data_IF_128714567975
#
_entry.id   IF_128714567975
#
_cell.length_a   1.000
_cell.length_b   1.000
_cell.length_c   1.000
_cell.angle_alpha   90.00
_cell.angle_beta   90.00
_cell.angle_gamma   90.00
#
_symmetry.space_group_name_H-M   'P 1'
#
loop_
_entity.id
_entity.type
_entity.pdbx_description
1 polymer ?
#
# COMPACT_ATOMS: atom_id res chain seq x y z
N UNK A 1 9.51 18.25 0.43
CA UNK A 1 11.09 17.41 1.22
C UNK A 1 12.18 17.91 0.82
N UNK A 2 13.33 18.01 1.57
CA UNK A 2 14.54 17.90 1.20
C UNK A 2 15.20 16.56 0.89
N UNK A 3 14.82 16.42 -0.62
CA UNK A 3 15.40 14.48 -0.95
C UNK A 3 16.52 14.05 -0.41
N UNK A 4 17.56 14.48 0.21
CA UNK A 4 18.62 14.41 0.24
C UNK A 4 18.97 13.03 1.43
N UNK A 5 18.06 13.50 2.36
CA UNK A 5 17.79 12.87 4.02
C UNK A 5 17.06 11.47 3.75
N UNK A 6 15.85 11.64 3.03
CA UNK A 6 15.26 10.39 2.56
C UNK A 6 16.33 9.15 1.72
N UNK A 7 17.02 9.22 0.61
CA UNK A 7 17.59 8.68 -0.17
C UNK A 7 18.89 8.41 1.13
N UNK A 8 19.56 9.11 1.68
CA UNK A 8 20.32 8.38 2.83
C UNK A 8 19.96 7.64 3.39
N UNK A 9 18.77 7.71 4.22
CA UNK A 9 18.23 6.38 5.30
C UNK A 9 17.88 5.39 4.28
N UNK A 10 17.40 5.02 3.07
CA UNK A 10 16.52 4.35 2.35
C UNK A 10 16.79 2.67 3.13
N UNK A 11 18.42 2.40 3.24
CA UNK A 11 18.48 1.19 3.69
C UNK A 11 17.74 0.98 5.21
N UNK A 12 17.77 1.73 6.14
CA UNK A 12 17.37 1.88 7.32
C UNK A 12 15.70 1.87 6.68
N UNK A 13 14.70 2.75 5.93
CA UNK A 13 13.73 2.58 6.25
C UNK A 13 13.45 1.62 4.93
N UNK A 14 13.73 1.03 4.18
CA UNK A 14 13.70 -0.79 3.81
C UNK A 14 13.70 -1.68 4.67
N UNK A 15 14.81 -1.60 5.57
CA UNK A 15 15.12 -2.59 6.65
C UNK A 15 13.51 -2.87 7.84
N UNK A 16 13.42 -1.43 8.36
CA UNK A 16 12.08 -1.45 8.66
C UNK A 16 10.48 -1.65 8.22
N UNK A 17 10.58 -1.56 7.17
CA UNK A 17 8.78 -1.77 6.40
C UNK A 17 9.10 -3.30 6.04
N UNK A 18 10.39 -3.99 5.49
CA UNK A 18 10.33 -5.32 5.37
C UNK A 18 10.47 -6.46 6.41
N UNK A 19 11.33 -5.92 6.97
CA UNK A 19 11.58 -6.50 8.36
C UNK A 19 11.15 -6.62 9.74
N UNK A 20 10.60 -5.51 9.87
CA UNK A 20 9.46 -4.94 11.17
C UNK A 20 8.23 -5.42 10.44
N UNK A 21 7.50 -5.46 9.47
CA UNK A 21 5.91 -5.62 9.40
C UNK A 21 6.05 -7.21 8.71
N UNK A 22 7.11 -7.87 8.75
CA UNK A 22 7.01 -9.29 8.69
C UNK A 22 7.04 -10.23 9.99
N UNK A 23 7.93 -9.04 10.57
CA UNK A 23 8.17 -9.98 12.07
C UNK A 23 6.56 -9.54 12.46
N UNK A 24 6.18 -8.42 12.74
CA UNK A 24 5.20 -7.82 13.05
C UNK A 24 3.62 -8.43 12.63
N UNK A 25 3.20 -9.12 11.41
CA UNK A 25 3.01 -10.37 11.05
C UNK A 25 3.09 -11.52 11.49
N UNK A 26 3.84 -11.93 11.52
CA UNK A 26 4.04 -13.21 12.42
C UNK A 26 3.90 -13.65 14.17
N UNK A 27 4.55 -12.10 14.47
CA UNK A 27 4.26 -12.08 16.04
C UNK A 27 2.75 -11.80 16.12
N UNK A 28 2.16 -11.20 15.61
CA UNK A 28 0.69 -10.60 15.91
C UNK A 28 -0.61 -12.64 15.40
N UNK A 29 0.21 -12.82 14.06
CA UNK A 29 -0.76 -13.83 13.73
C UNK A 29 -0.08 -14.70 14.43
N UNK A 30 0.83 -15.13 15.27
CA UNK A 30 1.29 -16.11 16.48
C UNK A 30 0.54 -16.08 17.88
N UNK A 31 0.04 -15.11 17.83
CA UNK A 31 -0.06 -14.36 19.62
C UNK A 31 -2.28 -14.78 18.85
N UNK A 32 -2.71 -14.21 17.74
CA UNK A 32 -4.09 -14.59 17.81
C UNK A 32 -4.17 -16.13 17.51
N UNK A 33 -3.40 -16.76 16.95
CA UNK A 33 -3.43 -18.45 16.62
C UNK A 33 -3.53 -18.91 18.46
N UNK A 34 -2.68 -18.80 19.23
CA UNK A 34 -2.61 -19.30 20.06
C UNK A 34 -3.40 -18.68 21.22
N UNK A 35 -4.41 -17.73 21.19
CA UNK A 35 -5.57 -17.43 21.59
C UNK A 35 -6.59 -18.05 21.16
N UNK A 36 -6.54 -18.18 20.12
CA UNK A 36 -7.56 -19.00 18.88
C UNK A 36 -7.63 -20.68 19.39
N UNK A 37 -6.71 -21.32 19.49
CA UNK A 37 -6.02 -22.36 20.39
C UNK A 37 -6.93 -22.75 21.60
N UNK A 38 -6.60 -21.42 22.73
CA UNK A 38 -6.81 -21.36 24.17
C UNK A 38 -8.15 -21.41 24.40
N UNK A 39 -9.47 -20.95 22.95
CA UNK A 39 -10.16 -21.21 22.96
C UNK A 39 -11.08 -21.76 22.40
N UNK A 40 -11.75 -22.99 23.33
CA UNK A 40 -12.00 -24.31 22.44
C UNK A 40 -13.37 -24.09 21.29
N UNK A 41 -14.01 -22.74 21.61
CA UNK A 41 -15.27 -22.57 20.52
C UNK A 41 -14.51 -21.65 18.85
N UNK A 42 -12.89 -21.24 19.46
CA UNK A 42 -12.78 -21.06 17.87
C UNK A 42 -11.35 -21.97 18.01
N UNK A 43 -11.00 -22.72 18.37
CA UNK A 43 -9.87 -23.74 17.47
C UNK A 43 -10.21 -24.32 16.43
N UNK A 44 -11.53 -24.70 16.41
CA UNK A 44 -12.03 -25.24 14.88
C UNK A 44 -12.67 -24.60 13.80
N UNK A 45 -12.56 -22.90 13.78
CA UNK A 45 -13.54 -22.31 12.94
C UNK A 45 -11.88 -21.14 12.41
N UNK A 46 -11.11 -20.96 13.10
CA UNK A 46 -9.80 -20.15 12.66
C UNK A 46 -8.61 -21.27 12.52
N UNK A 47 -8.49 -21.12 10.94
CA UNK A 47 -6.99 -21.08 10.41
C UNK A 47 -5.76 -20.60 10.87
N UNK A 48 -4.58 -21.23 10.23
CA UNK A 48 -3.30 -20.55 10.91
C UNK A 48 -3.55 -19.12 9.80
N UNK A 49 -3.22 -19.80 8.49
CA UNK A 49 -3.60 -18.42 7.56
C UNK A 49 -4.55 -17.07 7.90
N UNK A 50 -5.78 -17.18 8.42
CA UNK A 50 -6.36 -16.73 8.47
C UNK A 50 -6.02 -15.65 9.93
N UNK A 51 -5.54 -16.37 10.90
CA UNK A 51 -4.65 -15.58 11.82
C UNK A 51 -3.09 -14.74 11.14
N UNK A 52 -2.70 -15.17 10.31
CA UNK A 52 -1.30 -14.69 9.44
C UNK A 52 -1.76 -13.10 8.49
N UNK A 53 -3.56 -13.82 8.13
CA UNK A 53 -3.58 -12.90 7.39
C UNK A 53 -4.32 -11.52 7.89
N UNK A 54 -4.37 -12.03 9.25
CA UNK A 54 -4.95 -10.83 10.14
C UNK A 54 -3.52 -9.96 10.59
N UNK A 55 -2.80 -10.37 11.36
CA UNK A 55 -1.56 -10.13 11.36
C UNK A 55 -0.94 -9.37 10.57
N UNK A 56 -1.04 -9.55 9.13
CA UNK A 56 -0.62 -8.96 7.55
C UNK A 56 -1.57 -7.69 7.95
N UNK A 57 -2.64 -7.66 8.08
CA UNK A 57 -3.57 -6.35 7.57
C UNK A 57 -3.43 -5.23 8.99
N UNK A 58 -3.00 -6.19 9.99
CA UNK A 58 -2.94 -5.00 11.45
C UNK A 58 -1.28 -4.62 11.80
N UNK A 59 -0.68 -5.22 10.39
CA UNK A 59 1.48 -4.56 10.43
C UNK A 59 1.75 -3.65 9.64
N UNK A 60 0.43 -3.13 9.01
CA UNK A 60 0.06 -1.76 8.32
C UNK A 60 0.58 -0.44 8.84
N UNK A 61 0.87 0.32 9.15
CA UNK A 61 1.27 1.63 10.47
C UNK A 61 0.81 3.28 9.24
N UNK A 62 -0.38 3.58 10.06
CA UNK A 62 -0.70 4.93 9.55
C UNK A 62 0.02 6.19 10.56
N UNK A 63 0.72 6.25 10.15
CA UNK A 63 1.62 7.56 11.05
C UNK A 63 1.31 8.96 10.93
N UNK A 64 0.01 9.62 10.15
CA UNK A 64 -0.91 10.67 9.63
C UNK A 64 -1.05 11.82 10.61
N UNK A 65 -1.51 11.28 11.78
CA UNK A 65 -1.43 11.39 13.07
C UNK A 65 -0.36 12.05 14.27
N UNK A 66 0.50 11.14 13.89
CA UNK A 66 2.39 10.89 14.36
C UNK A 66 2.74 12.49 13.82
N UNK A 67 2.65 12.24 12.46
CA UNK A 67 3.67 13.03 11.49
C UNK A 67 2.94 14.52 11.39
N UNK A 68 1.74 14.80 11.82
CA UNK A 68 1.42 15.91 12.26
C UNK A 68 1.97 16.83 13.18
N UNK A 69 2.33 15.74 14.77
CA UNK A 69 2.59 16.18 15.87
C UNK A 69 4.40 16.73 15.59
N UNK A 70 4.73 15.94 14.87
CA UNK A 70 6.11 15.44 14.61
C UNK A 70 6.75 16.85 13.95
N UNK A 71 5.67 17.54 13.01
CA UNK A 71 5.84 19.03 12.35
C UNK A 71 6.04 20.10 13.46
N UNK A 72 4.36 19.74 13.80
CA UNK A 72 4.40 20.93 15.45
C UNK A 72 5.68 21.07 15.98
N UNK A 73 5.94 19.80 16.54
CA UNK A 73 7.45 19.92 17.40
C UNK A 73 8.53 19.92 16.80
N UNK A 74 8.76 20.34 15.31
CA UNK A 74 10.19 20.73 14.68
C UNK A 74 10.87 19.65 15.04
N UNK A 75 10.53 17.92 14.79
CA UNK A 75 11.61 17.13 15.06
C UNK A 75 12.29 16.87 14.10
N UNK A 76 13.62 16.73 14.13
CA UNK A 76 15.15 16.43 13.30
C UNK A 76 14.03 15.18 12.14
N UNK A 77 14.43 16.14 10.66
CA UNK A 77 13.90 15.97 9.45
C UNK A 77 14.69 14.18 8.85
N UNK A 78 14.99 13.90 9.43
CA UNK A 78 15.97 12.47 9.21
C UNK A 78 15.12 11.50 10.25
N UNK A 79 13.95 11.44 10.78
CA UNK A 79 13.38 10.92 12.08
C UNK A 79 11.71 11.13 11.32
N UNK A 80 11.91 12.66 10.40
CA UNK A 80 10.73 12.38 9.73
C UNK A 80 10.26 11.82 8.65
N UNK A 81 10.86 11.86 7.76
CA UNK A 81 11.31 11.11 7.05
C UNK A 81 11.53 9.57 6.74
N UNK A 82 12.07 8.90 8.28
CA UNK A 82 11.98 7.74 8.21
C UNK A 82 11.07 7.12 8.43
N UNK A 83 10.27 7.56 9.38
CA UNK A 83 8.83 6.94 9.77
C UNK A 83 7.87 7.35 8.78
N UNK A 84 7.79 8.25 7.98
CA UNK A 84 6.92 8.39 6.80
C UNK A 84 6.91 7.46 5.97
N UNK A 85 8.41 7.29 5.43
CA UNK A 85 9.18 5.68 4.42
C UNK A 85 8.79 4.43 4.95
N UNK A 86 8.91 4.64 5.98
CA UNK A 86 8.16 2.92 6.89
C UNK A 86 6.95 2.74 6.54
N UNK A 87 6.02 3.26 7.18
CA UNK A 87 4.70 3.51 6.78
C UNK A 87 4.47 3.51 5.52
N UNK A 88 4.85 4.36 4.58
CA UNK A 88 4.30 4.13 3.36
C UNK A 88 4.56 2.68 2.71
N UNK A 89 5.78 2.47 2.77
CA UNK A 89 6.38 1.00 2.60
C UNK A 89 6.03 -0.31 3.00
N UNK A 90 5.22 -0.03 4.28
CA UNK A 90 4.51 -1.20 5.20
C UNK A 90 3.64 -1.32 4.45
N UNK A 91 2.33 -0.39 4.38
CA UNK A 91 1.05 -0.64 3.47
C UNK A 91 1.51 -1.74 2.35
N UNK A 92 2.54 -1.29 1.84
CA UNK A 92 2.56 -2.41 -0.23
C UNK A 92 2.99 -3.54 0.43
N UNK A 93 3.71 -3.43 1.41
CA UNK A 93 4.50 -4.74 2.13
C UNK A 93 3.58 -5.80 2.76
N UNK A 94 2.40 -5.38 3.43
CA UNK A 94 1.37 -6.00 4.28
C UNK A 94 0.49 -6.81 3.13
N UNK A 95 -0.14 -5.69 2.11
CA UNK A 95 -0.58 -6.25 1.14
C UNK A 95 -0.35 -7.41 0.15
N UNK A 96 1.45 -7.46 -0.38
CA UNK A 96 2.19 -8.57 -0.95
C UNK A 96 2.30 -9.16 -0.31
N UNK A 97 2.41 -10.03 1.57
CA UNK A 97 2.17 -10.41 2.45
C UNK A 97 0.70 -11.59 2.06
N UNK A 98 0.05 -10.46 2.48
CA UNK A 98 -1.40 -11.41 2.24
C UNK A 98 -1.42 -12.23 0.97
N UNK A 99 -1.60 -11.37 0.20
CA UNK A 99 -1.74 -12.61 -1.03
C UNK A 99 -0.54 -13.64 -1.02
N UNK A 100 0.02 -13.61 -0.42
CA UNK A 100 1.31 -14.37 -0.90
C UNK A 100 0.84 -15.60 0.67
N UNK A 101 0.41 -15.20 1.38
CA UNK A 101 -0.37 -16.37 2.81
C UNK A 101 -1.68 -16.87 1.43
N UNK A 102 -2.08 -16.21 1.37
CA UNK A 102 -3.75 -16.85 0.48
C UNK A 102 -3.10 -17.31 -0.23
N UNK A 103 -1.71 -17.80 -1.12
CA UNK A 103 -1.02 -18.40 -2.32
C UNK A 103 -0.53 -19.60 -1.61
N UNK A 104 -0.17 -19.66 -0.38
CA UNK A 104 0.87 -20.66 0.35
C UNK A 104 -0.94 -21.43 1.09
N UNK A 105 -1.85 -20.84 1.18
CA UNK A 105 -3.05 -21.56 1.32
C UNK A 105 -3.53 -22.44 1.09
N UNK A 106 -3.99 -21.54 -0.82
CA UNK A 106 -4.23 -22.74 -1.72
C UNK A 106 -3.58 -23.79 -1.71
N UNK A 107 -1.88 -23.92 -1.60
CA UNK A 107 -1.07 -25.04 -1.88
C UNK A 107 -0.93 -25.89 -1.06
N UNK A 108 -0.71 -25.44 0.08
CA UNK A 108 -1.79 -26.33 0.91
C UNK A 108 -2.45 -27.25 1.08
N UNK A 109 -3.56 -26.99 0.45
CA UNK A 109 -4.74 -27.30 0.40
C UNK A 109 -4.90 -28.82 -1.07
N UNK A 110 -3.62 -28.69 -1.73
CA UNK A 110 -2.97 -29.14 -2.88
C UNK A 110 -2.71 -30.38 -2.54
N UNK A 111 -1.82 -30.62 -1.18
CA UNK A 111 -1.25 -31.48 -0.81
C UNK A 111 0.27 -31.69 -1.20
N UNK A 112 0.64 -30.37 -1.57
CA UNK A 112 2.69 -30.38 -1.82
C UNK A 112 2.50 -30.12 -0.34
N UNK A 113 3.96 -30.96 -0.17
CA UNK A 113 5.06 -30.95 0.97
C UNK A 113 5.41 -29.38 1.36
N UNK A 114 5.27 -29.04 3.03
CA UNK A 114 5.65 -27.63 3.39
C UNK A 114 6.61 -27.06 2.63
N UNK A 115 7.35 -27.38 2.58
CA UNK A 115 9.10 -27.05 2.37
C UNK A 115 8.88 -26.37 1.15
N UNK A 116 7.94 -27.18 0.08
CA UNK A 116 7.95 -26.74 -1.68
C UNK A 116 6.96 -25.33 -1.66
N UNK A 117 5.69 -25.54 -0.61
CA UNK A 117 4.81 -24.37 -0.43
C UNK A 117 5.48 -23.32 -0.36
N UNK A 118 6.31 -22.97 1.22
CA UNK A 118 6.64 -22.28 1.65
C UNK A 118 8.16 -21.56 0.62
N UNK A 119 8.94 -22.44 0.01
CA UNK A 119 9.69 -21.62 -0.90
C UNK A 119 9.02 -20.98 -2.15
N UNK A 120 8.07 -21.72 -2.64
CA UNK A 120 7.25 -21.26 -3.48
C UNK A 120 6.42 -19.91 -3.22
N UNK A 121 5.44 -19.90 -2.05
CA UNK A 121 4.68 -18.55 -1.50
C UNK A 121 6.04 -17.35 -1.65
N UNK A 122 7.55 -17.87 -0.69
CA UNK A 122 8.38 -16.56 -0.99
C UNK A 122 8.88 -15.95 -2.49
N UNK A 123 8.85 -17.10 -3.22
CA UNK A 123 9.70 -16.96 -4.85
C UNK A 123 8.32 -16.12 -5.46
N UNK A 124 7.23 -16.39 -4.96
CA UNK A 124 5.96 -15.39 -5.90
C UNK A 124 5.81 -14.39 -4.88
N UNK A 125 6.36 -14.20 -3.87
CA UNK A 125 6.18 -12.91 -3.09
C UNK A 125 7.02 -12.17 -3.67
N UNK A 126 8.36 -12.34 -4.20
CA UNK A 126 9.62 -11.49 -4.44
C UNK A 126 9.53 -11.18 -5.93
N UNK A 127 8.78 -12.58 -7.01
CA UNK A 127 8.76 -12.37 -8.09
C UNK A 127 7.61 -10.46 -8.21
N UNK A 128 6.27 -10.71 -7.67
CA UNK A 128 5.29 -9.87 -7.66
C UNK A 128 5.80 -8.83 -7.36
N UNK A 129 6.44 -8.51 -6.41
CA UNK A 129 6.95 -7.63 -5.55
C UNK A 129 8.49 -6.79 -6.39
N UNK A 130 8.98 -7.49 -6.93
CA UNK A 130 10.10 -6.96 -8.19
C UNK A 130 9.61 -6.38 -9.25
N UNK A 131 8.70 -7.29 -9.83
CA UNK A 131 7.63 -7.21 -11.01
C UNK A 131 7.42 -5.68 -11.15
N UNK A 132 6.72 -5.70 -9.58
CA UNK A 132 5.91 -4.20 -9.54
C UNK A 132 6.93 -3.10 -9.32
N UNK A 133 8.54 -3.27 -8.78
CA UNK A 133 9.57 -2.39 -8.56
C UNK A 133 9.94 -1.87 -9.90
N UNK A 134 9.81 -3.08 -10.91
CA UNK A 134 10.60 -2.29 -12.53
C UNK A 134 9.38 -2.35 -13.34
N UNK A 135 7.81 -2.28 -12.97
CA UNK A 135 6.84 -1.24 -13.70
C UNK A 135 6.86 0.00 -13.10
N UNK A 136 7.23 0.02 -12.01
CA UNK A 136 6.78 1.57 -11.25
C UNK A 136 8.09 2.26 -12.08
N UNK A 137 9.00 2.02 -11.68
CA UNK A 137 10.04 2.44 -12.23
C UNK A 137 10.52 2.47 -13.47
N UNK A 138 9.87 1.97 -14.39
CA UNK A 138 10.01 2.34 -15.84
C UNK A 138 8.73 3.46 -16.27
N UNK A 139 7.92 3.00 -15.89
CA UNK A 139 6.50 4.02 -16.23
C UNK A 139 6.92 5.67 -15.55
N UNK A 140 7.64 5.77 -14.65
CA UNK A 140 7.77 6.98 -13.70
C UNK A 140 9.09 7.58 -14.80
N UNK A 141 10.16 6.66 -14.98
CA UNK A 141 10.83 7.09 -15.78
C UNK A 141 10.53 7.47 -17.09
N UNK A 142 9.78 7.20 -17.76
CA UNK A 142 8.81 7.33 -18.75
C UNK A 142 8.33 8.52 -18.90
N UNK A 143 7.57 8.88 -18.07
CA UNK A 143 6.97 9.82 -17.59
C UNK A 143 7.85 10.93 -17.14
N UNK A 144 9.03 10.81 -16.83
CA UNK A 144 10.01 12.01 -16.66
C UNK A 144 10.70 12.15 -18.25
N UNK A 145 11.10 11.11 -19.00
CA UNK A 145 10.90 11.19 -20.17
C UNK A 145 10.38 12.30 -21.15
N UNK A 146 8.99 11.94 -21.21
CA UNK A 146 8.41 12.91 -21.83
C UNK A 146 7.66 14.02 -21.65
N UNK A 147 7.59 14.30 -20.09
CA UNK A 147 7.48 15.57 -19.82
C UNK A 147 9.16 16.76 -20.29
N UNK A 148 9.88 15.60 -20.51
CA UNK A 148 11.15 16.63 -20.66
C UNK A 148 10.95 17.07 -21.83
N UNK A 149 11.18 16.07 -23.32
CA UNK A 149 10.84 16.30 -24.59
C UNK A 149 9.90 16.92 -25.07
N UNK A 150 8.51 16.97 -24.07
CA UNK A 150 7.48 17.25 -24.90
C UNK A 150 7.29 18.75 -24.83
N UNK A 151 8.07 19.73 -24.40
CA UNK A 151 8.15 21.18 -23.80
C UNK A 151 6.79 21.39 -23.20
N UNK A 152 6.11 20.34 -22.44
CA UNK A 152 4.54 21.05 -22.44
C UNK A 152 4.51 22.05 -20.94
N UNK A 153 5.45 22.29 -20.69
CA UNK A 153 5.85 23.72 -19.77
C UNK A 153 4.82 25.08 -19.79
N UNK A 154 4.69 25.35 -21.06
CA UNK A 154 3.42 26.47 -21.12
C UNK A 154 1.79 26.02 -21.22
N UNK A 155 1.43 25.10 -20.82
CA UNK A 155 0.30 24.08 -20.52
C UNK A 155 0.11 24.12 -19.22
N UNK A 156 0.41 24.32 -17.62
CA UNK A 156 0.39 23.61 -16.66
C UNK A 156 -0.41 22.42 -16.06
N UNK A 157 -2.00 22.76 -17.08
CA UNK A 157 -3.14 22.07 -16.78
C UNK A 157 -2.91 20.44 -17.11
N UNK A 158 -2.64 20.45 -18.25
CA UNK A 158 -2.17 19.83 -19.46
C UNK A 158 -0.91 18.65 -18.31
N UNK A 159 0.48 19.38 -17.89
CA UNK A 159 1.20 19.17 -17.00
C UNK A 159 0.88 17.96 -16.31
N UNK A 160 -0.11 19.03 -15.31
CA UNK A 160 -0.88 18.17 -14.30
C UNK A 160 -1.50 16.88 -14.32
N UNK A 161 -2.60 16.92 -16.13
CA UNK A 161 -3.27 15.66 -15.89
C UNK A 161 -2.69 14.90 -16.73
N UNK A 162 -1.16 14.85 -17.72
CA UNK A 162 -0.61 14.03 -18.20
C UNK A 162 -0.06 13.24 -16.65
N UNK A 163 0.57 14.21 -15.49
CA UNK A 163 1.35 13.37 -14.26
C UNK A 163 0.77 12.52 -13.62
N UNK A 164 -0.80 12.61 -13.36
CA UNK A 164 -1.85 11.94 -13.33
C UNK A 164 -2.22 11.12 -13.56
N UNK A 165 -2.75 10.69 -14.87
CA UNK A 165 -2.84 9.75 -15.74
C UNK A 165 -1.68 8.72 -16.00
N UNK A 166 -0.51 9.08 -16.21
CA UNK A 166 0.72 8.13 -16.05
C UNK A 166 1.39 7.35 -15.09
N UNK A 167 0.68 7.95 -13.36
CA UNK A 167 0.51 7.18 -12.34
C UNK A 167 -0.55 6.58 -12.17
N UNK A 168 -1.82 6.46 -12.88
CA UNK A 168 -2.83 5.25 -12.60
C UNK A 168 -2.55 4.55 -14.07
N UNK A 169 -1.61 4.87 -15.35
CA UNK A 169 -1.90 3.70 -16.20
C UNK A 169 -0.67 3.04 -15.58
N UNK A 170 0.43 3.25 -14.79
CA UNK A 170 1.16 2.41 -14.39
C UNK A 170 0.45 1.48 -13.04
N UNK A 171 -0.38 1.86 -12.18
CA UNK A 171 -1.24 0.50 -11.82
C UNK A 171 -2.02 -0.38 -12.63
N UNK A 172 -2.60 0.22 -13.72
CA UNK A 172 -3.51 -0.78 -14.67
C UNK A 172 -2.22 -1.27 -15.39
N UNK A 173 -1.27 -0.94 -16.17
CA UNK A 173 0.03 -1.70 -16.54
C UNK A 173 0.58 -2.70 -15.52
N UNK A 174 0.44 -2.85 -14.16
CA UNK A 174 1.31 -3.84 -13.29
C UNK A 174 -0.04 -4.57 -12.77
N UNK A 175 -2.04 -4.76 -12.65
CA UNK A 175 -2.43 -5.38 -12.70
C UNK A 175 -2.80 -6.04 -14.22
N UNK A 176 -2.47 -5.56 -15.47
CA UNK A 176 -2.10 -6.57 -16.94
C UNK A 176 -1.29 -7.97 -16.63
N UNK A 177 -0.46 -7.44 -15.85
CA UNK A 177 0.69 -8.50 -15.33
C UNK A 177 0.50 -9.26 -14.23
N UNK A 178 -0.25 -9.86 -13.86
CA UNK A 178 -0.62 -9.90 -12.73
C UNK A 178 0.61 -9.32 -11.85
N UNK A 179 1.01 -8.05 -11.33
CA UNK A 179 1.49 -8.03 -10.32
C UNK A 179 1.17 -6.70 -9.30
N UNK A 180 1.03 -6.81 -8.53
CA UNK A 180 0.98 -5.65 -7.27
C UNK A 180 0.78 -3.84 -7.76
N UNK A 181 -0.50 -3.71 -8.23
CA UNK A 181 -0.81 -2.42 -8.99
C UNK A 181 -0.52 -1.39 -7.94
N UNK A 182 -0.34 -1.32 -6.43
CA UNK A 182 -0.43 -0.76 -5.70
C UNK A 182 0.82 -0.42 -5.48
N UNK A 183 1.99 -1.36 -5.15
CA UNK A 183 3.13 -1.02 -5.04
C UNK A 183 3.72 -0.46 -6.62
N UNK A 184 3.34 -0.95 -7.46
CA UNK A 184 4.29 -0.47 -8.93
C UNK A 184 3.45 1.55 -8.84
N UNK A 185 2.55 1.51 -8.42
CA UNK A 185 1.86 3.20 -8.34
C UNK A 185 3.16 3.75 -7.25
N UNK A 186 3.58 3.23 -6.44
CA UNK A 186 3.82 3.52 -5.17
C UNK A 186 5.40 4.23 -5.90
N UNK A 187 5.97 2.88 -6.32
CA UNK A 187 7.54 2.85 -7.09
C UNK A 187 7.37 4.50 -7.94
N UNK A 188 6.13 4.09 -9.01
CA UNK A 188 6.42 4.94 -10.01
C UNK A 188 6.66 6.96 -9.47
N UNK A 189 5.12 6.62 -8.46
CA UNK A 189 5.37 8.40 -7.74
C UNK A 189 6.41 8.22 -7.07
N UNK A 190 7.74 7.34 -6.44
CA UNK A 190 8.71 8.12 -6.02
C UNK A 190 9.61 8.25 -6.51
N UNK A 191 10.16 7.31 -8.28
CA UNK A 191 10.61 7.99 -9.63
C UNK A 191 9.95 9.45 -9.78
N UNK A 192 8.82 9.28 -9.92
CA UNK A 192 8.54 10.77 -10.52
C UNK A 192 8.59 11.63 -9.52
N UNK A 193 8.43 11.60 -8.49
CA UNK A 193 8.87 12.30 -7.15
C UNK A 193 10.11 13.25 -7.58
N UNK A 194 11.52 12.10 -7.75
CA UNK A 194 12.55 12.47 -8.18
C UNK A 194 13.12 12.98 -9.29
N UNK A 195 12.28 12.51 -10.70
CA UNK A 195 12.82 12.76 -11.74
C UNK A 195 11.98 13.83 -12.38
N UNK A 196 10.29 13.44 -12.60
CA UNK A 196 9.27 14.41 -12.65
C UNK A 196 9.35 15.88 -12.22
N UNK A 197 9.21 15.71 -11.32
CA UNK A 197 9.32 16.78 -10.00
C UNK A 197 10.25 17.87 -10.42
N UNK A 198 11.55 17.88 -10.94
CA UNK A 198 11.74 18.80 -10.92
C UNK A 198 12.25 19.30 -12.73
N UNK A 199 11.38 18.48 -13.49
CA UNK A 199 11.26 19.16 -14.80
C UNK A 199 9.95 20.40 -14.84
N UNK A 200 8.94 19.98 -14.07
CA UNK A 200 7.71 20.88 -13.34
C UNK A 200 7.71 22.20 -13.67
N UNK A 201 6.89 22.56 -14.45
CA UNK A 201 6.74 24.34 -14.07
C UNK A 201 6.16 24.63 -12.57
N UNK A 202 6.61 25.84 -11.82
CA UNK A 202 6.28 25.95 -10.21
C UNK A 202 4.86 26.08 -10.13
N UNK A 203 3.57 26.73 -11.03
CA UNK A 203 2.57 26.13 -10.85
C UNK A 203 1.99 24.65 -11.22
N UNK A 204 2.36 24.08 -11.86
CA UNK A 204 1.81 22.66 -11.97
C UNK A 204 2.49 21.78 -10.57
N UNK A 205 3.49 22.47 -10.30
CA UNK A 205 4.00 21.52 -8.81
C UNK A 205 3.02 22.23 -7.71
N UNK A 206 2.53 23.05 -7.64
CA UNK A 206 1.87 23.55 -6.43
C UNK A 206 0.17 23.17 -7.17
N UNK A 207 -0.16 23.17 -8.02
CA UNK A 207 -1.65 22.39 -8.32
C UNK A 207 -1.14 20.75 -8.01
N UNK A 208 -0.37 20.14 -8.34
CA UNK A 208 0.10 19.03 -8.13
C UNK A 208 -0.02 18.41 -6.41
N UNK A 209 0.43 19.25 -6.08
CA UNK A 209 0.36 18.83 -4.42
C UNK A 209 -0.92 19.09 -3.65
N UNK A 210 -1.59 20.63 -4.31
CA UNK A 210 -3.00 20.70 -3.75
C UNK A 210 -3.63 20.06 -4.35
N UNK A 211 -3.95 19.09 -5.50
CA UNK A 211 -5.01 18.14 -5.90
C UNK A 211 -4.77 16.78 -5.53
N UNK A 212 -3.19 16.24 -4.79
CA UNK A 212 -3.03 15.14 -4.07
C UNK A 212 -3.12 15.30 -2.61
N UNK A 213 -3.42 16.40 -2.33
CA UNK A 213 -3.85 16.87 -1.07
C UNK A 213 -5.20 16.77 -0.25
N UNK A 214 -6.18 17.22 -1.58
CA UNK A 214 -7.61 17.27 -1.37
C UNK A 214 -7.92 15.56 -1.86
N UNK A 215 -7.40 14.70 -2.48
CA UNK A 215 -7.41 13.65 -2.75
C UNK A 215 -7.04 12.88 -1.58
N UNK A 216 -6.15 12.80 -0.69
CA UNK A 216 -5.45 12.44 0.71
C UNK A 216 -6.44 12.30 1.34
N UNK A 217 -7.13 13.41 1.69
CA UNK A 217 -7.96 14.33 2.55
C UNK A 217 -9.41 13.64 2.25
N UNK A 218 -9.67 13.30 1.04
CA UNK A 218 -11.03 12.96 0.89
C UNK A 218 -11.13 11.10 1.10
N UNK A 219 -10.15 10.30 0.71
CA UNK A 219 -9.37 9.20 1.19
C UNK A 219 -9.93 8.91 2.33
N UNK A 220 -9.18 9.65 3.28
CA UNK A 220 -9.07 9.37 4.26
C UNK A 220 -10.06 9.32 5.28
N UNK A 221 -11.10 10.32 4.75
CA UNK A 221 -12.68 10.45 5.39
C UNK A 221 -13.32 9.61 5.19
N UNK A 222 -13.42 9.12 3.87
CA UNK A 222 -14.09 7.93 2.99
C UNK A 222 -13.42 6.45 3.57
N UNK A 223 -12.20 6.20 4.01
CA UNK A 223 -12.11 4.82 4.71
C UNK A 223 -12.77 5.13 6.44
N UNK A 224 -12.81 5.78 6.83
CA UNK A 224 -13.36 5.90 8.32
C UNK A 224 -14.79 5.97 8.41
N UNK A 225 -15.46 6.77 7.44
CA UNK A 225 -16.60 6.62 7.78
C UNK A 225 -17.06 5.44 7.03
N UNK A 226 -16.33 4.50 5.81
CA UNK A 226 -16.58 3.53 5.61
C UNK A 226 -16.75 2.13 6.79
N UNK A 227 -15.20 2.25 7.34
CA UNK A 227 -15.23 1.27 8.37
C UNK A 227 -16.18 1.65 9.95
N UNK A 228 -16.23 2.77 10.08
CA UNK A 228 -17.34 3.48 11.18
C UNK A 228 -19.06 2.43 10.91
N UNK A 229 -19.43 2.37 9.52
CA UNK A 229 -20.36 2.43 8.89
C UNK A 229 -20.62 0.54 8.94
N UNK A 230 -19.13 -0.09 8.36
CA UNK A 230 -19.66 -1.43 8.62
C UNK A 230 -18.98 -2.06 10.08
N UNK A 231 -18.85 -1.49 11.14
CA UNK A 231 -18.45 -1.69 12.21
C UNK A 231 -20.19 -1.63 13.16
N UNK A 232 -20.72 -0.43 12.55
CA UNK A 232 -22.01 -0.54 13.49
C UNK A 232 -23.35 -1.38 13.33
N UNK A 233 -23.78 -1.77 15.01
CA UNK A 233 -24.91 -2.88 15.05
C UNK A 233 -25.64 -2.68 13.70
N UNK A 234 -25.86 -1.91 13.37
CA UNK A 234 -27.41 -1.85 12.44
C UNK A 234 -27.34 -2.66 11.48
N UNK A 235 -25.65 -2.66 11.01
CA UNK A 235 -25.67 -3.61 9.71
C UNK A 235 -25.48 -5.04 9.96
N UNK A 236 -25.08 -5.45 11.50
CA UNK A 236 -25.43 -7.18 11.18
C UNK A 236 -26.52 -7.61 11.36
N UNK A 237 -27.50 -7.08 11.95
CA UNK A 237 -29.09 -7.06 11.74
C UNK A 237 -29.24 -7.15 10.16
N UNK A 238 -28.75 -6.24 9.29
CA UNK A 238 -29.70 -6.15 7.87
C UNK A 238 -28.39 -7.38 6.87
N UNK A 239 -27.98 -8.70 7.65
CA UNK A 239 -27.37 -9.73 6.86
C UNK A 239 -28.33 -10.64 7.44
N UNK A 240 -29.67 -10.87 7.42
CA UNK A 240 -30.72 -12.15 6.83
C UNK A 240 -31.43 -10.81 6.73
N UNK A 241 -31.56 -9.60 5.99
CA UNK A 241 -32.69 -9.19 5.38
C UNK A 241 -32.36 -7.87 4.46
N UNK A 242 -31.29 -8.40 3.96
CA UNK A 242 -30.47 -7.50 2.96
C UNK A 242 -31.03 -8.03 1.40
N UNK A 243 -31.97 -8.79 1.17
CA UNK A 243 -32.78 -8.97 0.09
C UNK A 243 -34.06 -7.68 -0.55
N UNK A 244 -33.91 -6.97 0.49
CA UNK A 244 -35.21 -5.60 0.61
C UNK A 244 -34.48 -4.49 -0.26
N UNK A 245 -32.93 -4.46 -0.44
CA UNK A 245 -32.06 -3.50 -0.76
C UNK A 245 -31.75 -3.67 -2.21
N UNK A 246 -32.34 -4.93 -2.80
CA UNK A 246 -32.00 -5.03 -4.22
C UNK A 246 -33.11 -4.48 -5.51
N UNK A 247 -34.50 -4.19 -4.56
CA UNK A 247 -35.84 -3.85 -5.75
C UNK A 247 -36.36 -2.67 -5.23
N UNK A 248 -36.21 -1.77 -4.90
CA UNK A 248 -35.71 -0.13 -4.75
C UNK A 248 -34.96 0.43 -6.06
N UNK A 249 -34.48 -0.01 -6.98
CA UNK A 249 -34.02 0.52 -8.13
C UNK A 249 -34.34 -0.13 -9.30
N UNK A 250 -35.36 -0.84 -9.23
CA UNK A 250 -36.35 -0.35 -10.67
C UNK A 250 -37.33 -0.64 -10.51
#
# INVERSE_FOLDING_TARGET
>A
MKRKHFFRNIGSILMLAFLGTTISCFVIGGVTFGISRASARLASIVSLSECLLFGAFISATDPVTVLAIFSDLRVEPDLYALVFGESVLNDAVAIVLSESIETYGSAAAAGETAAISVLKAIGSFAGVFLGAIGIGCLLGCLTALITKFTQVREHPLLETSLFVLMSYSTFLAAEAVKSTGIVAVLFCGICQAHYTYNNLSDESKATTMSFFGLLNFLAENFTFVYIGSACSPTARTCGTRCSLWRDSWL
#
